data_IF_772451326345
#
_entry.id   IF_772451326345
#
_cell.length_a   1.000
_cell.length_b   1.000
_cell.length_c   1.000
_cell.angle_alpha   90.00
_cell.angle_beta   90.00
_cell.angle_gamma   90.00
#
_symmetry.space_group_name_H-M   'P 1'
#
loop_
_entity.id
_entity.type
_entity.pdbx_description
1 polymer ?
#
# COMPACT_ATOMS: atom_id res chain seq x y z
N UNK A 1 -1.61 -1.34 -15.81
CA UNK A 1 -0.40 -1.06 -14.98
C UNK A 1 -0.91 -1.03 -13.67
N UNK A 2 -1.72 -0.18 -13.05
CA UNK A 2 -2.27 0.42 -11.60
C UNK A 2 -3.30 -1.09 -11.17
N UNK A 3 -3.78 -1.84 -12.76
CA UNK A 3 -4.64 -2.93 -12.62
C UNK A 3 -3.61 -4.02 -11.50
N UNK A 4 -2.61 -4.05 -12.35
CA UNK A 4 -1.98 -5.06 -11.84
C UNK A 4 -1.49 -5.26 -10.67
N UNK A 5 -0.67 -3.80 -10.16
CA UNK A 5 -0.57 -3.15 -8.68
C UNK A 5 -1.26 -3.86 -7.95
N UNK A 6 -2.78 -3.36 -7.68
CA UNK A 6 -3.86 -3.74 -7.27
C UNK A 6 -4.12 -5.30 -6.78
N UNK A 7 -3.81 -5.71 -7.96
CA UNK A 7 -4.29 -7.55 -8.12
C UNK A 7 -3.03 -8.35 -7.56
N UNK A 8 -2.06 -7.77 -7.67
CA UNK A 8 -1.08 -8.58 -6.71
C UNK A 8 -1.29 -8.27 -5.25
N UNK A 9 -1.43 -7.01 -4.75
CA UNK A 9 -1.59 -6.68 -3.38
C UNK A 9 -2.66 -7.03 -2.58
N UNK A 10 -3.98 -7.78 -3.52
CA UNK A 10 -5.32 -8.34 -3.08
C UNK A 10 -4.88 -9.34 -3.04
N UNK A 11 -3.65 -10.03 -4.07
CA UNK A 11 -3.83 -11.74 -3.67
C UNK A 11 -2.61 -11.98 -2.26
N UNK A 12 -2.06 -10.94 -2.35
CA UNK A 12 -0.95 -10.95 -0.87
C UNK A 12 -1.64 -10.92 0.30
N UNK A 13 -2.22 -10.02 0.13
CA UNK A 13 -3.63 -10.27 1.46
C UNK A 13 -3.51 -9.02 2.41
N UNK A 14 -2.78 -8.18 1.18
CA UNK A 14 -2.13 -6.93 1.68
C UNK A 14 -3.29 -5.25 1.80
N UNK A 15 -4.55 -5.58 1.24
CA UNK A 15 -5.03 -4.39 1.63
C UNK A 15 -5.84 -4.26 2.35
N UNK A 16 -5.79 -3.06 2.73
CA UNK A 16 -6.40 -2.36 4.40
C UNK A 16 -5.18 -2.65 5.30
N UNK A 17 -4.09 -3.10 4.72
CA UNK A 17 -3.09 -3.57 5.85
C UNK A 17 -2.54 -2.10 5.88
N UNK A 18 -2.00 -1.58 7.40
CA UNK A 18 -1.46 -0.38 7.94
C UNK A 18 -0.60 -0.41 8.62
N UNK A 19 0.14 0.33 8.63
CA UNK A 19 1.37 0.92 9.12
C UNK A 19 1.16 2.83 10.08
N UNK A 20 1.35 2.00 11.50
CA UNK A 20 0.64 4.06 12.09
C UNK A 20 -0.56 4.66 11.31
N UNK A 21 0.02 6.09 10.96
CA UNK A 21 -1.85 6.52 10.26
C UNK A 21 -1.60 6.49 8.46
N UNK A 22 -0.89 5.28 8.22
CA UNK A 22 -1.07 5.24 7.04
C UNK A 22 -1.57 3.63 6.39
N UNK A 23 -2.46 3.46 5.34
CA UNK A 23 -3.01 2.26 5.35
C UNK A 23 -2.96 1.85 3.69
N UNK A 24 -2.58 1.00 2.99
CA UNK A 24 -3.22 0.46 1.98
C UNK A 24 -4.81 0.39 1.49
N UNK A 25 -4.68 1.29 0.59
CA UNK A 25 -6.85 1.58 0.47
C UNK A 25 -6.89 0.12 0.16
N UNK A 26 -8.41 -0.13 1.01
CA UNK A 26 -9.71 -0.81 0.16
C UNK A 26 -10.26 -0.71 -0.77
N UNK A 27 -10.27 0.26 -1.14
CA UNK A 27 -10.72 0.36 -2.26
C UNK A 27 -9.81 0.29 -4.03
N UNK A 28 -8.55 0.71 -3.28
CA UNK A 28 -7.63 0.99 -4.70
C UNK A 28 -6.85 0.59 -4.37
N UNK A 29 -5.84 -0.75 -4.35
CA UNK A 29 -4.83 -2.04 -3.70
C UNK A 29 -3.67 -1.17 -4.38
N UNK A 30 -3.20 -0.28 -5.17
CA UNK A 30 -2.22 0.41 -5.06
C UNK A 30 -2.11 1.46 -4.64
N UNK A 31 -2.58 2.36 -4.02
CA UNK A 31 -3.05 3.33 -3.39
C UNK A 31 -2.95 3.55 -1.75
N UNK A 32 -1.73 4.48 -1.13
CA UNK A 32 -1.98 4.64 0.08
C UNK A 32 -2.19 5.63 0.48
N UNK A 33 -3.56 5.56 2.33
CA UNK A 33 -4.11 6.73 2.24
C UNK A 33 -3.69 7.12 3.54
N UNK A 34 -4.17 8.26 4.46
CA UNK A 34 -3.50 8.32 5.47
C UNK A 34 -5.06 8.69 6.11
N UNK A 35 -5.10 7.76 6.92
CA UNK A 35 -6.05 7.73 7.79
C UNK A 35 -6.35 8.54 8.94
N UNK A 36 -4.92 9.44 8.92
CA UNK A 36 -5.22 10.27 10.27
C UNK A 36 -3.60 10.68 11.08
N UNK A 37 -2.88 11.44 10.69
CA UNK A 37 -1.40 11.77 11.31
C UNK A 37 -0.53 10.53 11.06
N UNK A 38 -0.68 9.98 9.46
CA UNK A 38 0.32 9.23 8.97
C UNK A 38 1.29 10.03 8.71
N UNK A 39 2.55 9.61 9.23
CA UNK A 39 3.42 10.57 9.09
C UNK A 39 4.60 10.35 7.94
N UNK A 40 5.46 10.32 7.38
CA UNK A 40 6.37 10.33 6.64
C UNK A 40 7.00 9.08 6.78
N UNK A 41 7.49 8.86 7.79
CA UNK A 41 8.12 7.62 8.13
C UNK A 41 7.01 6.42 8.03
N UNK A 42 6.13 7.05 8.27
CA UNK A 42 5.04 5.48 8.20
C UNK A 42 4.79 5.05 6.78
N UNK A 43 4.13 6.17 6.40
CA UNK A 43 4.14 5.82 4.77
C UNK A 43 5.18 5.14 3.91
N UNK A 44 6.42 5.78 3.99
CA UNK A 44 7.70 4.95 3.89
C UNK A 44 7.91 3.47 4.39
N UNK A 45 7.54 3.16 5.42
CA UNK A 45 8.08 1.73 6.12
C UNK A 45 6.84 0.87 5.54
N UNK A 46 5.34 1.45 5.11
CA UNK A 46 4.11 0.98 4.55
C UNK A 46 5.06 0.06 3.11
N UNK A 47 5.23 1.49 2.50
CA UNK A 47 5.53 1.34 0.99
C UNK A 47 6.71 0.56 0.86
N UNK A 48 7.81 0.31 1.61
CA UNK A 48 8.76 -0.73 1.44
C UNK A 48 8.68 -2.27 1.86
N UNK A 49 7.29 -2.26 2.26
CA UNK A 49 7.43 -3.68 3.78
C UNK A 49 6.08 -4.14 2.18
N UNK A 50 5.50 -3.43 1.27
CA UNK A 50 4.34 -4.02 0.46
C UNK A 50 5.28 -4.36 -0.69
N UNK A 51 5.95 -3.69 -1.02
CA UNK A 51 6.91 -4.10 -2.22
C UNK A 51 8.06 -5.12 -1.38
N UNK A 52 8.28 -5.40 -0.68
CA UNK A 52 8.59 -6.87 0.18
C UNK A 52 8.40 -7.73 -0.29
N UNK A 53 6.88 -7.26 0.13
CA UNK A 53 6.16 -8.44 0.17
C UNK A 53 5.88 -9.05 -1.32
N UNK A 54 5.38 -8.10 -2.18
CA UNK A 54 5.30 -8.24 -3.48
C UNK A 54 6.14 -9.04 -3.89
N UNK A 55 7.58 -8.78 -4.02
CA UNK A 55 8.45 -9.50 -4.40
C UNK A 55 8.86 -10.41 -3.75
N UNK A 56 8.85 -10.88 -2.70
CA UNK A 56 9.05 -11.92 -2.00
C UNK A 56 7.88 -12.91 -2.73
N UNK A 57 6.77 -12.62 -2.45
CA UNK A 57 6.08 -13.86 -2.87
C UNK A 57 5.54 -14.28 -4.11
N UNK A 58 6.04 -12.81 -5.32
CA UNK A 58 5.75 -13.41 -6.39
C UNK A 58 6.88 -12.78 -7.64
N UNK A 59 8.30 -12.39 -7.02
CA UNK A 59 9.16 -12.06 -7.64
C UNK A 59 9.34 -10.75 -8.40
N UNK A 60 7.98 -10.11 -8.43
CA UNK A 60 7.86 -8.73 -9.25
C UNK A 60 7.73 -7.57 -8.13
N UNK A 61 7.88 -6.33 -9.01
CA UNK A 61 8.08 -4.90 -8.10
C UNK A 61 6.87 -4.77 -8.86
N UNK A 62 6.93 -3.28 -7.80
CA UNK A 62 5.51 -2.57 -8.13
C UNK A 62 5.71 -1.40 -7.73
N UNK A 63 4.52 -0.44 -8.06
CA UNK A 63 4.83 1.11 -7.43
C UNK A 63 3.24 1.42 -7.16
N UNK A 64 3.78 2.18 -6.17
CA UNK A 64 2.31 2.85 -5.67
C UNK A 64 1.72 4.02 -5.50
N UNK A 65 1.10 4.45 -5.46
CA UNK A 65 0.38 6.02 -5.31
C UNK A 65 0.11 6.42 -3.78
N UNK A 66 0.67 7.30 -3.33
CA UNK A 66 0.47 8.03 -2.24
C UNK A 66 -0.75 9.15 -2.09
N UNK A 67 -1.80 9.05 -1.43
CA UNK A 67 -2.57 9.86 -1.12
C UNK A 67 -2.46 10.61 -0.22
N UNK A 68 -2.48 11.69 -0.03
CA UNK A 68 -2.42 12.57 0.88
C UNK A 68 -3.59 12.98 1.67
N UNK A 69 -4.53 13.00 0.97
CA UNK A 69 -6.14 13.29 1.62
C UNK A 69 -6.48 12.16 1.94
N UNK A 70 -6.90 12.47 3.31
CA UNK A 70 -7.35 11.28 4.42
C UNK A 70 -8.92 10.73 4.24
N UNK A 71 -9.23 9.35 3.70
CA UNK A 71 -10.47 9.03 3.59
C UNK A 71 -10.97 8.38 4.75
N UNK A 72 -12.31 9.18 4.60
CA UNK A 72 -13.27 8.97 5.68
C UNK A 72 -14.17 7.91 5.96
#
# INVERSE_FOLDING_TARGET
>A
KDFITAKLIDDAGLKGYSIGGAQISTKHGGFIINKGNATAKDVMELVQYTKDQIYSKFGKTIELEVELIGEK
#
